data_IF_127701032740
#
_entry.id   IF_127701032740
#
_cell.length_a   1.000
_cell.length_b   1.000
_cell.length_c   1.000
_cell.angle_alpha   90.00
_cell.angle_beta   90.00
_cell.angle_gamma   90.00
#
_symmetry.space_group_name_H-M   'P 1'
#
loop_
_entity.id
_entity.type
_entity.pdbx_description
1 polymer ?
#
# COMPACT_ATOMS: atom_id res chain seq x y z
N UNK A 1 26.84 1.13 -22.59
CA UNK A 1 25.64 0.45 -21.36
C UNK A 1 26.35 0.50 -19.79
N UNK A 2 26.23 1.68 -18.80
CA UNK A 2 26.57 2.09 -17.52
C UNK A 2 25.90 0.53 -16.87
N UNK A 3 27.31 -0.28 -16.41
CA UNK A 3 26.51 -1.12 -15.31
C UNK A 3 26.43 -0.80 -13.99
N UNK A 4 24.67 -0.93 -13.89
CA UNK A 4 24.17 0.17 -12.52
C UNK A 4 23.81 -1.34 -11.73
N UNK A 5 24.62 -2.11 -10.16
CA UNK A 5 24.21 -2.28 -9.49
C UNK A 5 22.42 -2.87 -9.66
N UNK A 6 22.43 -3.97 -9.63
CA UNK A 6 20.87 -4.55 -9.39
C UNK A 6 20.43 -4.50 -8.41
N UNK A 7 20.26 -2.92 -7.65
CA UNK A 7 19.41 -2.19 -7.09
C UNK A 7 18.23 -2.13 -7.47
N UNK A 8 17.23 -3.14 -8.18
CA UNK A 8 16.24 -2.71 -8.42
C UNK A 8 15.30 -3.26 -7.13
N UNK A 9 15.61 -3.76 -6.23
CA UNK A 9 14.77 -4.52 -5.16
C UNK A 9 14.39 -3.49 -4.11
N UNK A 10 14.87 -2.50 -4.56
CA UNK A 10 14.57 -1.20 -2.96
C UNK A 10 13.21 -0.25 -3.75
N UNK A 11 12.44 -0.79 -4.75
CA UNK A 11 10.96 -0.20 -5.24
C UNK A 11 10.14 -1.13 -4.92
N UNK A 12 9.82 -2.79 -5.39
CA UNK A 12 9.35 -3.57 -4.54
C UNK A 12 9.45 -3.82 -2.81
N UNK A 13 10.26 -3.43 -2.23
CA UNK A 13 10.95 -3.53 -0.88
C UNK A 13 9.64 -2.23 0.02
N UNK A 14 10.37 -0.94 -1.25
CA UNK A 14 9.43 0.37 -0.55
C UNK A 14 7.83 0.30 -0.23
N UNK A 15 7.52 -0.37 -1.77
CA UNK A 15 6.02 -0.68 -1.96
C UNK A 15 5.36 -1.69 -0.82
N UNK A 16 6.49 -2.60 -0.39
CA UNK A 16 5.76 -3.49 0.53
C UNK A 16 6.02 -3.20 2.37
N UNK A 17 6.48 -2.15 2.49
CA UNK A 17 7.09 -1.32 3.74
C UNK A 17 5.61 -0.15 3.68
N UNK A 18 5.41 0.28 2.43
CA UNK A 18 4.25 1.19 2.90
C UNK A 18 2.81 0.49 2.84
N UNK A 19 3.10 -0.86 2.04
CA UNK A 19 1.56 -1.70 2.33
C UNK A 19 1.49 -1.99 3.90
N UNK A 20 3.33 -2.60 4.53
CA UNK A 20 3.12 -2.66 5.92
C UNK A 20 2.43 -1.56 6.50
N UNK A 21 3.16 -0.41 6.36
CA UNK A 21 2.50 0.48 7.13
C UNK A 21 1.00 0.55 7.47
N UNK A 22 0.77 0.49 6.08
CA UNK A 22 -0.77 1.19 5.98
C UNK A 22 -1.71 -0.25 6.73
N UNK A 23 -1.37 -1.34 6.91
CA UNK A 23 -2.11 -2.25 7.31
C UNK A 23 -1.85 -2.67 8.88
N UNK A 24 -0.59 -1.91 9.54
CA UNK A 24 -0.76 -2.14 10.60
C UNK A 24 -1.20 -0.80 11.33
N UNK A 25 -1.39 0.21 10.35
CA UNK A 25 -2.38 1.55 11.17
C UNK A 25 -3.58 0.90 11.16
N UNK A 26 -3.96 0.41 10.02
CA UNK A 26 -5.92 -0.06 10.15
C UNK A 26 -6.06 -1.25 11.25
N UNK A 27 -5.45 -1.65 11.54
CA UNK A 27 -5.12 -3.15 12.54
C UNK A 27 -5.10 -2.09 13.85
N UNK A 28 -4.53 -1.12 14.29
CA UNK A 28 -4.03 -0.52 15.19
C UNK A 28 -5.69 0.84 15.48
N UNK A 29 -6.16 0.88 14.52
CA UNK A 29 -7.47 1.56 14.61
C UNK A 29 -8.75 0.48 14.51
N UNK A 30 -8.26 -0.99 14.94
CA UNK A 30 -9.27 -2.02 14.97
C UNK A 30 -10.38 -2.10 13.49
N UNK A 31 -9.49 -1.29 12.71
CA UNK A 31 -10.86 -0.97 11.09
C UNK A 31 -10.55 -2.49 10.65
N UNK A 32 -11.57 -2.76 9.82
CA UNK A 32 -12.02 -4.11 8.61
C UNK A 32 -10.66 -3.09 7.66
N UNK A 33 -11.18 -4.58 6.39
CA UNK A 33 -10.74 -3.45 5.19
C UNK A 33 -11.84 -2.70 4.54
N UNK A 34 -12.86 -3.55 4.52
CA UNK A 34 -14.50 -3.20 4.11
C UNK A 34 -14.65 -1.30 4.60
N UNK A 35 -14.30 -1.50 6.05
CA UNK A 35 -14.64 0.11 6.83
C UNK A 35 -13.84 0.90 5.83
N UNK A 36 -12.52 0.72 5.82
CA UNK A 36 -11.39 1.80 4.47
C UNK A 36 -12.27 1.71 3.30
N UNK A 37 -12.23 0.54 2.76
CA UNK A 37 -13.12 0.37 0.99
C UNK A 37 -13.96 1.44 1.56
N UNK A 38 -15.52 1.55 2.32
CA UNK A 38 -16.00 2.19 1.99
C UNK A 38 -15.89 3.71 2.49
N UNK A 39 -14.97 4.03 3.49
CA UNK A 39 -14.71 5.60 4.20
C UNK A 39 -13.66 6.17 2.97
N UNK A 40 -12.98 5.47 2.46
CA UNK A 40 -12.02 5.66 1.12
C UNK A 40 -12.33 6.11 -0.41
N UNK A 41 -13.64 5.43 -0.60
CA UNK A 41 -14.18 5.00 -1.53
C UNK A 41 -13.61 4.25 -3.37
N UNK A 42 -12.87 3.35 -2.43
CA UNK A 42 -12.16 2.44 -3.62
C UNK A 42 -12.82 0.99 -3.55
N UNK A 43 -11.95 0.24 -4.46
CA UNK A 43 -12.56 -0.86 -4.07
C UNK A 43 -11.49 -1.95 -3.24
N UNK A 44 -12.54 -2.99 -2.99
CA UNK A 44 -11.07 -4.24 -2.33
C UNK A 44 -10.13 -4.48 -3.06
N UNK A 45 -9.79 -4.87 -3.81
CA UNK A 45 -8.66 -5.27 -4.90
C UNK A 45 -7.48 -4.42 -4.34
N UNK A 46 -8.08 -2.59 -4.77
CA UNK A 46 -7.44 -1.60 -4.37
C UNK A 46 -6.58 -1.90 -2.90
N UNK A 47 -7.41 -1.71 -2.16
CA UNK A 47 -6.84 -1.79 -0.74
C UNK A 47 -5.86 -3.04 -0.58
N UNK A 48 -6.32 -4.55 -0.67
CA UNK A 48 -5.46 -5.52 -1.28
C UNK A 48 -4.15 -5.06 -1.43
N UNK A 49 -4.05 -4.68 -2.61
CA UNK A 49 -2.89 -4.49 -3.41
C UNK A 49 -2.26 -3.66 -2.94
N UNK A 50 -2.59 -2.28 -1.83
CA UNK A 50 -1.94 -1.06 -1.25
C UNK A 50 -1.19 -2.38 -0.17
N UNK A 51 -2.44 -2.81 0.41
CA UNK A 51 -1.21 -3.32 2.02
C UNK A 51 -0.23 -4.82 1.69
N UNK A 52 -0.45 -5.37 -0.08
CA UNK A 52 0.80 -6.19 -0.20
C UNK A 52 1.72 -5.45 -0.52
N UNK A 53 1.68 -4.53 -0.90
CA UNK A 53 2.65 -3.54 -2.45
C UNK A 53 2.79 -4.06 -3.27
N UNK A 54 1.67 -4.53 -3.93
CA UNK A 54 1.12 -4.31 -5.46
C UNK A 54 1.30 -3.28 -6.17
N UNK A 55 0.72 -2.16 -5.33
CA UNK A 55 0.06 -1.19 -6.07
C UNK A 55 0.90 0.02 -4.52
N UNK A 56 1.56 1.35 -5.23
CA UNK A 56 1.20 2.09 -4.25
C UNK A 56 1.12 3.63 -4.68
N UNK A 57 -0.04 4.09 -5.21
CA UNK A 57 -0.75 5.34 -6.19
C UNK A 57 -1.01 6.42 -5.13
N UNK A 58 -0.27 7.27 -5.42
CA UNK A 58 -0.25 8.78 -4.37
C UNK A 58 -1.89 9.00 -4.05
N UNK A 59 -2.60 9.12 -5.14
CA UNK A 59 -4.18 9.53 -5.32
C UNK A 59 -4.65 8.63 -3.88
N UNK A 60 -4.48 7.28 -4.37
CA UNK A 60 -5.10 5.90 -3.45
C UNK A 60 -4.57 5.89 -2.06
N UNK A 61 -3.37 6.68 -1.66
CA UNK A 61 -3.04 6.84 -0.61
C UNK A 61 -3.44 7.57 0.55
N UNK A 62 -3.66 9.02 -0.31
CA UNK A 62 -4.07 9.73 -0.22
C UNK A 62 -5.58 9.74 0.49
N UNK A 63 -6.55 8.64 0.13
CA UNK A 63 -7.76 8.69 0.30
C UNK A 63 -7.88 7.60 1.50
N UNK A 64 -6.77 6.97 1.99
CA UNK A 64 -7.17 6.02 2.99
C UNK A 64 -6.32 6.87 3.91
N UNK A 65 -5.31 7.45 3.91
CA UNK A 65 -4.42 8.20 5.04
C UNK A 65 -5.18 9.34 5.81
#
# INVERSE_FOLDING_TARGET
MRDLPDDNNWIPETRRAIGNRVRTERERQDLTQELVVLAARIDRVTLWRVETGEESKLGTLLRIA
#
